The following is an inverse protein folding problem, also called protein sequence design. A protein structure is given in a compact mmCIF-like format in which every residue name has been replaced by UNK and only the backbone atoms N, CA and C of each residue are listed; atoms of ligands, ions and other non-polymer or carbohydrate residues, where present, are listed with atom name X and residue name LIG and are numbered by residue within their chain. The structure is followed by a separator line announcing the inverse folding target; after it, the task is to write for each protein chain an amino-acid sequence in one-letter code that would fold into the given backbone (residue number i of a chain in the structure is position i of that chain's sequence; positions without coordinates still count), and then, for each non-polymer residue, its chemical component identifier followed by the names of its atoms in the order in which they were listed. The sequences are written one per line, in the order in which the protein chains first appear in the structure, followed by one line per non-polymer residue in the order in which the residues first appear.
data_IF_023679405511
#
_entry.id   IF_023679405511
#
_cell.length_a   1.000
_cell.length_b   1.000
_cell.length_c   1.000
_cell.angle_alpha   90.00
_cell.angle_beta   90.00
_cell.angle_gamma   90.00
#
_symmetry.space_group_name_H-M   'P 1'
#
loop_
_entity.id
_entity.type
_entity.pdbx_description
1 polymer ?
#
# COMPACT_ATOMS: atom_id res chain seq x y z
N UNK A 1 -20.60 20.04 73.81
CA UNK A 1 -19.94 20.45 72.83
C UNK A 1 -18.83 19.50 72.59
N UNK A 2 -18.93 18.59 71.55
CA UNK A 2 -18.15 17.69 70.80
C UNK A 2 -17.56 17.98 69.13
N UNK A 3 -16.04 17.91 69.25
CA UNK A 3 -16.01 17.72 68.18
C UNK A 3 -14.76 18.68 67.93
N UNK A 4 -13.32 18.31 67.41
CA UNK A 4 -13.32 17.35 66.49
C UNK A 4 -11.46 17.15 66.85
N UNK A 5 -11.56 15.68 66.20
CA UNK A 5 -10.29 15.10 66.01
C UNK A 5 -10.05 14.53 64.50
N UNK A 6 -8.87 15.51 64.14
CA UNK A 6 -8.59 14.81 62.49
C UNK A 6 -7.76 13.65 62.81
N UNK A 7 -7.92 12.35 62.05
CA UNK A 7 -7.44 11.25 62.08
C UNK A 7 -6.93 11.84 60.21
N UNK A 8 -5.74 12.01 60.17
CA UNK A 8 -4.48 11.70 59.16
C UNK A 8 -5.02 10.53 58.58
N UNK A 9 -5.66 9.95 57.18
CA UNK A 9 -5.14 8.53 56.59
C UNK A 9 -4.28 8.27 55.48
N UNK A 10 -3.07 7.92 56.49
CA UNK A 10 -2.32 7.53 55.75
C UNK A 10 -2.63 6.13 54.19
N UNK A 11 -2.68 6.71 52.97
CA UNK A 11 -2.87 5.72 52.19
C UNK A 11 -1.77 5.23 51.70
N UNK A 12 -1.82 4.08 52.42
CA UNK A 12 -0.08 3.56 51.59
C UNK A 12 -0.43 2.84 50.31
N UNK A 13 0.10 3.38 49.50
CA UNK A 13 0.38 2.87 47.99
C UNK A 13 1.01 1.74 48.02
N UNK A 14 0.47 0.89 48.03
CA UNK A 14 1.25 -0.65 47.37
C UNK A 14 1.82 -0.34 46.10
N UNK A 15 2.55 -0.50 45.83
CA UNK A 15 3.32 -0.44 44.24
C UNK A 15 3.27 -1.90 43.85
N UNK A 16 1.96 -2.36 43.71
CA UNK A 16 1.91 -3.89 42.75
C UNK A 16 2.60 -3.35 41.27
N UNK A 17 3.48 -4.01 41.20
CA UNK A 17 4.37 -4.20 39.72
C UNK A 17 3.74 -4.32 37.98
N UNK A 18 3.17 -2.76 38.57
CA UNK A 18 2.66 -2.46 36.55
C UNK A 18 3.68 -3.08 35.39
N UNK A 19 2.70 -3.42 34.36
CA UNK A 19 2.90 -4.08 33.59
C UNK A 19 3.38 -2.51 32.73
N UNK A 20 4.37 -2.29 32.18
CA UNK A 20 4.72 -1.01 31.39
C UNK A 20 4.04 -1.20 30.20
N UNK A 21 2.91 -0.75 30.11
CA UNK A 21 2.37 -0.46 28.82
C UNK A 21 3.17 0.66 28.40
N UNK A 22 4.11 0.54 27.71
CA UNK A 22 5.78 1.52 27.27
C UNK A 22 4.47 2.67 26.15
N UNK A 23 4.37 3.64 26.77
CA UNK A 23 4.60 4.90 25.28
C UNK A 23 5.09 4.19 23.88
N UNK A 24 4.79 3.48 23.40
CA UNK A 24 5.75 3.23 21.92
C UNK A 24 6.44 4.68 21.85
N UNK A 25 8.01 4.61 21.37
CA UNK A 25 8.46 5.40 20.94
C UNK A 25 8.09 6.26 19.45
N UNK A 26 7.35 7.28 18.73
CA UNK A 26 6.89 7.19 17.54
C UNK A 26 8.18 6.66 17.07
N UNK A 27 9.45 6.77 16.68
CA UNK A 27 10.63 5.94 15.90
C UNK A 27 10.11 4.29 16.45
N UNK A 28 9.48 3.76 17.43
CA UNK A 28 9.36 2.23 17.21
C UNK A 28 8.70 1.60 15.84
N UNK A 29 7.37 2.40 15.77
CA UNK A 29 6.42 2.67 14.29
C UNK A 29 6.72 2.41 13.32
N UNK A 30 8.54 2.97 13.09
CA UNK A 30 8.90 2.53 11.70
C UNK A 30 10.07 1.55 11.47
N UNK A 31 10.37 0.56 12.57
CA UNK A 31 10.99 -0.77 12.61
C UNK A 31 9.90 -1.68 11.52
N UNK A 32 10.74 -1.81 10.16
CA UNK A 32 10.33 -2.93 9.38
C UNK A 32 10.28 -4.41 10.24
N UNK A 33 11.31 -4.62 11.13
CA UNK A 33 10.98 -6.02 12.22
C UNK A 33 9.57 -5.90 12.73
N UNK A 34 9.38 -4.73 13.37
CA UNK A 34 7.64 -4.47 13.92
C UNK A 34 6.31 -4.05 12.94
N UNK A 35 6.96 -3.62 11.80
CA UNK A 35 5.76 -3.71 10.75
C UNK A 35 5.38 -5.46 10.47
N UNK A 36 5.98 -6.32 10.35
CA UNK A 36 5.84 -7.49 10.00
C UNK A 36 5.61 -8.30 11.33
N UNK A 37 5.89 -8.07 12.36
CA UNK A 37 5.80 -8.68 13.64
C UNK A 37 4.12 -8.12 14.13
N UNK A 38 3.55 -7.10 13.89
CA UNK A 38 2.46 -6.54 13.48
C UNK A 38 1.11 -6.91 12.09
N UNK A 39 2.12 -8.11 12.06
CA UNK A 39 0.83 -8.61 10.55
C UNK A 39 1.24 -7.87 9.41
N UNK A 40 2.00 -6.59 9.11
CA UNK A 40 2.51 -5.99 7.95
C UNK A 40 3.47 -7.39 7.09
N UNK A 41 3.39 -7.17 5.77
CA UNK A 41 3.87 -7.89 5.05
C UNK A 41 4.39 -7.21 3.59
N UNK A 42 5.20 -7.53 2.77
CA UNK A 42 5.47 -7.31 1.49
C UNK A 42 4.00 -6.78 1.02
N UNK A 43 4.35 -5.81 0.28
CA UNK A 43 3.27 -5.17 -0.75
C UNK A 43 2.66 -5.90 -1.45
N UNK A 44 3.62 -6.53 -2.02
CA UNK A 44 3.07 -8.21 -2.96
C UNK A 44 2.67 -8.85 -2.39
N UNK A 45 2.49 -9.68 -1.44
CA UNK A 45 2.23 -10.29 -0.82
C UNK A 45 1.06 -10.11 -0.22
N UNK A 46 0.94 -9.42 0.51
CA UNK A 46 -0.71 -9.26 0.81
C UNK A 46 -1.56 -8.66 0.00
N UNK A 47 -1.41 -8.06 -1.63
CA UNK A 47 -1.71 -8.09 -2.55
C UNK A 47 -1.97 -9.41 -3.00
N UNK A 48 -1.26 -10.26 -3.53
CA UNK A 48 -1.62 -11.73 -3.52
C UNK A 48 -2.28 -12.68 -2.81
N UNK A 49 -1.95 -12.45 -1.63
CA UNK A 49 -3.33 -13.37 -0.62
C UNK A 49 -4.21 -12.23 -0.90
N UNK A 50 -4.83 -10.93 -0.88
CA UNK A 50 -6.55 -10.45 -1.26
C UNK A 50 -6.63 -10.88 -2.80
N UNK A 51 -5.65 -11.02 -3.85
CA UNK A 51 -6.32 -11.42 -4.61
C UNK A 51 -7.21 -13.10 -4.84
N UNK A 52 -6.29 -14.25 -4.23
CA UNK A 52 -6.31 -15.06 -3.85
C UNK A 52 -7.74 -15.17 -3.00
N UNK A 53 -7.81 -14.26 -2.01
CA UNK A 53 -8.59 -14.21 -1.09
C UNK A 53 -10.35 -13.88 -1.77
N UNK A 54 -10.14 -12.73 -2.60
CA UNK A 54 -11.34 -12.14 -2.92
C UNK A 54 -11.59 -12.63 -4.18
N UNK A 55 -10.75 -13.72 -4.77
CA UNK A 55 -11.06 -14.47 -5.96
C UNK A 55 -10.73 -13.40 -7.41
N UNK A 56 -10.21 -12.40 -7.50
CA UNK A 56 -10.14 -11.70 -8.21
C UNK A 56 -8.65 -10.64 -8.70
N UNK A 57 -8.37 -10.41 -9.42
CA UNK A 57 -7.53 -9.29 -9.46
C UNK A 57 -7.45 -7.76 -8.99
N UNK A 58 -6.81 -7.43 -8.38
CA UNK A 58 -6.18 -6.02 -7.85
C UNK A 58 -5.42 -5.30 -9.02
N UNK A 59 -6.17 -4.12 -8.78
CA UNK A 59 -6.05 -2.80 -9.38
C UNK A 59 -5.51 -1.55 -8.74
N UNK A 60 -3.80 -1.41 -8.32
CA UNK A 60 -3.06 -0.33 -7.82
C UNK A 60 -3.35 0.98 -8.82
N UNK A 61 -3.33 2.14 -7.88
CA UNK A 61 -3.36 2.92 -9.00
C UNK A 61 -1.69 2.85 -8.96
N UNK A 62 -1.51 3.26 -10.19
CA UNK A 62 0.00 3.32 -11.08
C UNK A 62 0.85 4.79 -10.37
N UNK A 63 0.46 5.81 -9.99
CA UNK A 63 0.76 7.24 -9.87
C UNK A 63 0.69 7.06 -8.20
N UNK A 64 1.97 7.38 -7.49
CA UNK A 64 1.65 7.80 -5.99
C UNK A 64 2.11 9.08 -5.83
N UNK A 65 1.84 9.65 -4.74
CA UNK A 65 2.07 11.18 -4.78
C UNK A 65 3.58 11.66 -4.61
N UNK A 66 3.80 12.67 -5.20
CA UNK A 66 5.53 13.36 -6.10
C UNK A 66 6.22 13.38 -4.58
N UNK A 67 6.04 12.62 -3.45
CA UNK A 67 7.06 12.59 -2.60
C UNK A 67 7.81 11.08 -1.96
N UNK A 68 8.98 11.96 -1.41
CA UNK A 68 9.80 10.49 -0.99
C UNK A 68 8.75 10.01 -0.04
N UNK A 69 9.14 8.35 0.08
CA UNK A 69 8.53 7.41 0.87
C UNK A 69 10.39 6.89 1.81
N UNK A 70 10.49 6.35 3.07
CA UNK A 70 11.02 5.57 3.33
C UNK A 70 10.95 3.76 3.80
N UNK A 71 9.57 3.93 3.52
CA UNK A 71 8.98 2.48 4.21
C UNK A 71 7.72 2.10 3.29
N UNK A 72 7.49 0.80 2.90
CA UNK A 72 6.15 0.99 2.51
C UNK A 72 6.01 -1.02 3.16
N UNK A 73 4.47 -0.78 3.41
CA UNK A 73 4.41 -2.71 3.29
C UNK A 73 2.72 -2.53 3.04
N UNK A 74 2.07 -3.38 3.09
CA UNK A 74 1.27 -4.28 2.44
C UNK A 74 0.01 -4.92 3.42
N UNK A 75 -1.18 -5.44 4.22
CA UNK A 75 -1.26 -5.81 4.61
C UNK A 75 -3.26 -6.74 4.05
N UNK A 76 -3.44 -7.48 4.08
CA UNK A 76 -4.63 -8.09 3.55
C UNK A 76 -5.55 -8.57 5.06
N UNK A 77 -6.50 -7.87 5.02
CA UNK A 77 -7.34 -7.81 6.25
C UNK A 77 -8.67 -8.72 5.78
N UNK A 78 -8.49 -10.01 6.58
CA UNK A 78 -10.09 -10.95 7.24
C UNK A 78 -11.04 -10.45 8.07
N UNK A 79 -12.19 -11.48 7.87
CA UNK A 79 -13.14 -11.02 8.84
C UNK A 79 -13.08 -11.91 10.19
N UNK A 80 -12.00 -12.43 10.59
CA UNK A 80 -11.92 -12.64 11.58
C UNK A 80 -11.36 -11.76 13.00
N UNK A 81 -10.34 -10.54 12.21
CA UNK A 81 -11.02 -9.41 13.08
C UNK A 81 -11.98 -8.35 13.15
N UNK A 82 -13.31 -8.98 12.99
CA UNK A 82 -14.21 -7.80 12.48
C UNK A 82 -13.93 -6.21 11.90
N UNK A 83 -13.20 -6.88 10.96
CA UNK A 83 -13.30 -5.66 9.98
C UNK A 83 -13.18 -6.27 8.53
N UNK A 84 -14.01 -5.59 7.89
CA UNK A 84 -14.57 -5.97 6.10
C UNK A 84 -13.26 -6.14 5.76
N UNK A 85 -13.21 -7.11 4.88
CA UNK A 85 -12.03 -8.23 3.95
C UNK A 85 -11.66 -6.45 2.96
N UNK A 86 -10.45 -6.37 2.88
CA UNK A 86 -9.71 -5.15 2.27
C UNK A 86 -8.08 -5.92 2.28
N UNK A 87 -7.92 -5.11 1.24
CA UNK A 87 -6.70 -4.70 0.91
C UNK A 87 -5.93 -3.22 1.71
N UNK A 88 -5.06 -3.02 2.39
CA UNK A 88 -4.27 -1.92 3.05
C UNK A 88 -3.12 -1.50 2.45
N UNK A 89 -2.41 -0.85 1.92
CA UNK A 89 -0.76 -0.45 1.55
C UNK A 89 -0.85 0.60 2.34
N UNK A 90 0.47 0.91 3.01
CA UNK A 90 1.06 2.12 4.02
C UNK A 90 2.63 2.42 3.00
N UNK A 91 2.20 3.38 2.60
CA UNK A 91 3.83 4.74 2.39
C UNK A 91 4.05 5.46 3.63
N UNK A 92 5.29 5.63 4.25
CA UNK A 92 5.46 6.39 5.13
C UNK A 92 7.07 7.14 4.96
N UNK A 93 7.45 7.67 5.46
CA UNK A 93 8.73 8.94 5.61
C UNK A 93 9.06 8.96 7.10
N UNK A 94 9.95 8.40 7.36
CA UNK A 94 10.34 8.09 8.95
C UNK A 94 11.20 9.87 9.30
N UNK A 95 11.95 10.55 8.44
CA UNK A 95 12.24 11.93 8.54
C UNK A 95 11.39 12.93 7.87
N UNK A 96 10.27 12.49 7.82
CA UNK A 96 8.48 13.63 7.39
C UNK A 96 7.74 13.05 7.66
N UNK A 97 6.92 13.02 8.63
CA UNK A 97 6.03 12.08 9.44
C UNK A 97 4.56 12.47 8.25
N UNK A 98 4.51 13.99 7.99
CA UNK A 98 3.21 14.58 7.23
C UNK A 98 3.00 13.73 5.52
N UNK A 99 5.02 12.78 5.10
CA UNK A 99 4.34 11.97 4.11
C UNK A 99 4.16 10.56 4.57
N UNK A 100 2.99 10.88 5.17
CA UNK A 100 1.61 9.21 4.86
C UNK A 100 0.74 9.52 4.46
N UNK A 101 1.04 7.95 4.01
CA UNK A 101 0.18 8.02 2.68
C UNK A 101 -0.40 6.66 2.66
N UNK A 102 -1.71 6.10 2.55
CA UNK A 102 -2.56 5.08 2.72
C UNK A 102 -3.47 4.73 1.43
N UNK A 103 -3.41 3.53 0.72
CA UNK A 103 -4.34 3.24 -0.28
C UNK A 103 -5.38 2.29 0.52
N UNK A 104 -6.34 2.35 0.55
CA UNK A 104 -7.56 1.10 1.44
C UNK A 104 -8.01 0.44 -0.01
N UNK A 105 -8.01 -1.00 -0.32
CA UNK A 105 -9.04 -1.44 -1.52
C UNK A 105 -10.10 -2.30 -1.36
N UNK A 106 -11.24 -1.87 -0.83
CA UNK A 106 -12.61 -2.73 -0.56
C UNK A 106 -12.90 -3.42 -2.38
N UNK A 107 -13.42 -4.77 -2.33
CA UNK A 107 -14.44 -5.11 -2.53
C UNK A 107 -16.04 -4.50 -2.85
N UNK A 108 -16.27 -3.90 -4.08
CA UNK A 108 -17.65 -3.09 -3.70
C UNK A 108 -19.16 -3.52 -3.20
N UNK A 109 -18.92 -5.14 -2.89
CA UNK A 109 -20.22 -5.51 -2.30
C UNK A 109 -19.26 -5.64 -0.78
N UNK A 110 -18.46 -5.18 -0.45
CA UNK A 110 -18.11 -4.49 1.41
C UNK A 110 -17.96 -3.30 1.06
N UNK A 111 -17.94 -2.54 0.55
CA UNK A 111 -17.60 -0.84 0.56
C UNK A 111 -18.20 0.03 1.87
N UNK A 112 -17.07 0.29 2.03
CA UNK A 112 -17.53 1.43 3.44
C UNK A 112 -18.38 2.38 3.02
N UNK A 113 -19.31 2.70 3.79
CA UNK A 113 -20.04 3.45 4.01
C UNK A 113 -20.26 5.17 4.31
N UNK A 114 -18.66 4.96 5.29
CA UNK A 114 -18.26 6.99 5.35
C UNK A 114 -19.48 7.49 5.80
N UNK A 115 -20.96 7.66 6.41
CA UNK A 115 -21.95 8.11 6.45
C UNK A 115 -21.73 9.27 7.55
N UNK A 116 -20.67 9.56 8.41
CA UNK A 116 -20.26 10.84 9.37
C UNK A 116 -19.00 11.73 8.75
N UNK A 117 -18.69 11.49 7.32
CA UNK A 117 -18.05 12.38 6.62
C UNK A 117 -18.69 13.16 5.41
N UNK A 118 -18.46 14.51 5.42
CA UNK A 118 -18.52 15.60 4.55
C UNK A 118 -17.86 15.64 3.87
N UNK A 119 -18.05 15.33 2.50
CA UNK A 119 -17.68 14.77 0.96
C UNK A 119 -18.13 16.19 0.28
N UNK A 120 -17.00 16.79 -0.48
CA UNK A 120 -16.84 17.57 -1.58
C UNK A 120 -16.82 16.86 -2.95
N UNK A 121 -17.96 16.29 -3.50
CA UNK A 121 -18.08 15.53 -4.52
C UNK A 121 -17.24 16.76 -5.47
N UNK A 122 -16.76 15.93 -6.69
CA UNK A 122 -16.46 16.09 -8.03
C UNK A 122 -16.33 15.25 -9.07
N UNK A 123 -15.98 15.23 -10.40
CA UNK A 123 -15.91 14.01 -11.54
C UNK A 123 -14.28 14.92 -11.75
N UNK A 124 -13.78 13.54 -12.14
CA UNK A 124 -12.85 13.15 -13.28
C UNK A 124 -12.43 13.49 -14.42
N UNK A 125 -12.01 13.14 -15.33
CA UNK A 125 -11.51 13.68 -16.67
C UNK A 125 -12.20 12.65 -17.44
N UNK A 126 -12.87 11.48 -16.83
CA UNK A 126 -13.63 10.41 -17.31
C UNK A 126 -15.10 9.99 -16.96
N UNK A 127 -15.27 11.25 -16.40
CA UNK A 127 -16.71 11.39 -15.78
C UNK A 127 -16.90 10.23 -14.59
N UNK A 128 -15.87 9.29 -13.85
CA UNK A 128 -15.73 9.20 -12.58
C UNK A 128 -16.02 10.16 -11.24
N UNK A 129 -17.59 9.93 -10.35
CA UNK A 129 -17.18 10.51 -9.37
C UNK A 129 -16.32 10.45 -8.39
N UNK A 130 -15.72 11.32 -7.96
CA UNK A 130 -14.91 11.32 -6.36
C UNK A 130 -15.76 12.28 -5.76
N UNK A 131 -15.08 11.71 -4.22
CA UNK A 131 -16.01 12.43 -3.16
C UNK A 131 -14.36 12.59 -2.10
N UNK A 132 -14.58 13.69 -1.81
CA UNK A 132 -12.67 14.35 -1.30
C UNK A 132 -13.77 14.74 0.18
N UNK A 133 -12.56 14.03 1.22
CA UNK A 133 -13.03 14.74 2.37
C UNK A 133 -11.71 15.42 3.13
N UNK A 134 -11.62 16.24 3.67
CA UNK A 134 -10.46 17.20 4.64
C UNK A 134 -10.68 17.41 6.00
N UNK A 135 -10.10 16.57 7.02
CA UNK A 135 -9.77 16.75 8.30
C UNK A 135 -9.68 18.39 8.87
N UNK A 136 -9.53 17.94 10.09
CA UNK A 136 -8.86 19.23 10.75
C UNK A 136 -7.47 19.26 10.55
N UNK A 137 -7.06 20.12 10.60
CA UNK A 137 -5.23 20.24 10.92
C UNK A 137 -4.50 19.16 11.48
N UNK A 138 -3.72 18.39 11.00
CA UNK A 138 -2.74 17.31 11.99
C UNK A 138 -3.93 16.02 11.84
N UNK A 139 -4.77 16.14 10.86
CA UNK A 139 -5.70 14.55 10.83
C UNK A 139 -5.20 13.90 9.65
N UNK A 140 -6.22 13.99 8.81
CA UNK A 140 -6.46 13.29 7.57
C UNK A 140 -7.10 13.87 6.30
N UNK A 141 -6.97 13.83 5.02
CA UNK A 141 -7.60 13.79 3.76
C UNK A 141 -7.75 12.94 3.34
N UNK A 142 -9.07 12.57 3.01
CA UNK A 142 -9.12 11.33 2.04
C UNK A 142 -9.82 11.51 0.85
N UNK A 143 -9.59 10.73 -0.24
CA UNK A 143 -10.59 10.75 -1.46
C UNK A 143 -11.14 9.43 -1.93
N UNK A 144 -12.20 9.19 -2.26
CA UNK A 144 -12.66 8.18 -2.24
C UNK A 144 -13.23 7.83 -3.67
N UNK A 145 -13.10 6.91 -4.56
CA UNK A 145 -13.06 6.77 -5.65
C UNK A 145 -13.61 5.16 -6.01
N UNK A 146 -14.89 5.10 -6.59
CA UNK A 146 -15.42 3.79 -6.83
C UNK A 146 -14.89 3.65 -8.61
N UNK A 147 -14.15 2.56 -9.17
CA UNK A 147 -13.89 2.22 -10.29
C UNK A 147 -13.84 0.54 -10.39
N UNK A 148 -14.55 0.23 -11.33
CA UNK A 148 -15.08 -1.38 -11.94
C UNK A 148 -15.34 -1.79 -10.47
N UNK A 149 -14.96 -3.29 -9.97
CA UNK A 149 -15.33 -3.74 -9.00
C UNK A 149 -14.79 -3.59 -7.49
N UNK A 150 -13.95 -2.35 -7.32
CA UNK A 150 -13.26 -1.78 -6.00
C UNK A 150 -14.16 -0.23 -5.65
N UNK A 151 -14.29 -0.10 -4.11
CA UNK A 151 -13.57 1.41 -3.61
C UNK A 151 -12.06 1.38 -3.02
N UNK A 152 -11.69 2.58 -3.51
CA UNK A 152 -10.27 3.03 -3.03
C UNK A 152 -10.72 4.29 -2.13
N UNK A 153 -10.16 3.67 -1.17
CA UNK A 153 -9.60 5.11 -0.20
C UNK A 153 -8.40 5.14 0.03
N UNK A 154 -7.99 6.83 -1.22
CA UNK A 154 -6.97 7.51 -0.79
C UNK A 154 -6.69 8.02 0.44
N UNK A 155 -5.81 7.47 1.64
CA UNK A 155 -5.58 8.58 2.31
C UNK A 155 -4.14 9.27 2.80
N UNK A 156 -4.31 10.65 2.98
CA UNK A 156 -2.62 11.11 3.61
C UNK A 156 -2.69 11.71 4.48
N UNK A 157 -2.10 12.43 5.26
CA UNK A 157 -1.82 13.02 6.50
C UNK A 157 -2.07 14.85 6.00
N UNK A 158 -3.29 15.40 6.63
CA UNK A 158 -3.56 16.96 6.86
C UNK A 158 -2.47 17.83 7.34
N UNK A 159 -1.35 17.45 7.89
CA UNK A 159 -0.27 18.17 8.46
C UNK A 159 -0.09 19.24 7.64
N UNK A 160 0.57 20.69 8.45
CA UNK A 160 0.55 21.92 7.86
C UNK A 160 1.80 21.84 6.68
N UNK A 161 2.99 20.73 7.05
CA UNK A 161 3.75 20.42 6.09
C UNK A 161 3.67 19.66 4.76
N UNK A 162 2.24 18.91 5.12
CA UNK A 162 1.69 18.11 3.72
C UNK A 162 1.94 18.55 2.55
N UNK A 163 2.43 18.12 1.47
CA UNK A 163 2.66 18.15 0.22
C UNK A 163 1.72 17.81 -0.54
N UNK A 164 1.13 16.22 -0.11
CA UNK A 164 0.11 15.31 -0.74
C UNK A 164 -1.03 16.42 -0.53
N UNK A 165 -1.98 16.89 -1.63
CA UNK A 165 -3.09 17.58 -1.39
C UNK A 165 -4.03 16.92 -2.09
N UNK A 166 -5.25 17.74 -2.13
CA UNK A 166 -6.38 17.47 -3.30
C UNK A 166 -6.04 16.73 -4.75
N UNK A 167 -5.38 18.05 -5.36
CA UNK A 167 -5.10 17.72 -6.80
C UNK A 167 -4.24 16.33 -6.75
N UNK A 168 -3.07 16.49 -5.84
CA UNK A 168 -1.99 14.82 -6.20
C UNK A 168 -2.66 13.26 -5.87
N UNK A 169 -3.93 13.89 -4.60
CA UNK A 169 -4.76 12.38 -4.96
C UNK A 169 -5.92 12.33 -5.67
N UNK A 170 -6.11 13.44 -6.55
CA UNK A 170 -6.86 13.56 -7.73
C UNK A 170 -6.24 12.84 -8.67
N UNK A 171 -5.18 13.11 -9.31
CA UNK A 171 -4.46 12.89 -9.61
C UNK A 171 -3.66 11.61 -10.00
N UNK A 172 -3.54 10.60 -8.54
CA UNK A 172 -3.33 9.66 -8.34
C UNK A 172 -4.95 8.12 -9.02
N UNK A 173 -5.99 9.07 -8.32
CA UNK A 173 -7.04 8.63 -8.72
C UNK A 173 -7.48 8.66 -10.28
N UNK A 174 -6.96 9.98 -10.86
CA UNK A 174 -7.16 9.54 -12.77
C UNK A 174 -6.62 8.27 -13.28
N UNK A 175 -5.02 8.50 -12.37
CA UNK A 175 -3.95 7.18 -13.02
C UNK A 175 -4.77 5.75 -12.74
N UNK A 176 -5.78 5.02 -12.49
CA UNK A 176 -6.55 4.16 -12.27
C UNK A 176 -7.55 4.02 -13.45
N UNK A 177 -7.80 4.95 -14.24
CA UNK A 177 -8.63 4.87 -15.40
C UNK A 177 -7.43 4.34 -16.65
N UNK A 178 -6.43 4.15 -16.54
CA UNK A 178 -5.72 3.28 -17.37
C UNK A 178 -5.46 1.95 -17.08
N UNK A 179 -5.45 1.68 -15.81
CA UNK A 179 -5.25 0.60 -14.90
C UNK A 179 -6.57 -0.57 -14.60
N UNK A 180 -7.68 0.19 -14.66
CA UNK A 180 -8.82 -0.48 -14.89
C UNK A 180 -9.97 -1.08 -15.95
N UNK A 181 -8.99 -0.16 -17.20
CA UNK A 181 -9.51 -0.60 -18.50
C UNK A 181 -8.37 -1.58 -18.41
N UNK A 182 -7.57 -1.80 -18.13
CA UNK A 182 -6.76 -3.44 -18.74
C UNK A 182 -7.46 -4.44 -17.84
N UNK A 183 -7.44 -5.43 -18.36
CA UNK A 183 -7.50 -6.30 -17.96
C UNK A 183 -6.91 -6.94 -16.99
N UNK A 184 -5.70 -6.79 -16.98
CA UNK A 184 -4.17 -7.02 -16.14
C UNK A 184 -3.98 -6.10 -15.40
N UNK A 185 -2.68 -6.21 -13.84
CA UNK A 185 -2.78 -5.89 -13.53
C UNK A 185 -1.44 -5.13 -13.97
N UNK A 186 -1.07 -3.67 -13.53
CA UNK A 186 0.10 -2.45 -13.83
C UNK A 186 1.50 -3.49 -14.22
N UNK A 187 1.60 -5.06 -13.43
CA UNK A 187 2.82 -5.08 -13.35
C UNK A 187 2.89 -5.89 -14.89
N UNK A 188 1.50 -6.80 -15.52
CA UNK A 188 1.48 -7.43 -16.41
C UNK A 188 2.33 -7.25 -17.34
N UNK A 189 1.91 -6.04 -18.65
CA UNK A 189 2.61 -5.06 -19.08
C UNK A 189 4.55 -5.82 -19.28
N UNK A 190 5.00 -5.38 -17.99
CA UNK A 190 6.56 -5.40 -17.70
C UNK A 190 6.94 -7.49 -17.26
N UNK A 191 5.80 -8.02 -17.02
CA UNK A 191 6.01 -9.82 -17.07
C UNK A 191 5.69 -9.91 -17.97
N UNK A 192 4.93 -10.02 -18.61
CA UNK A 192 4.78 -10.43 -20.45
C UNK A 192 6.24 -10.19 -21.32
N UNK A 193 6.84 -9.03 -20.69
CA UNK A 193 8.30 -8.60 -21.46
C UNK A 193 9.15 -9.22 -21.05
N UNK A 194 9.37 -9.51 -19.29
CA UNK A 194 10.37 -10.05 -18.76
C UNK A 194 10.06 -11.86 -19.14
N UNK A 195 9.13 -12.23 -19.29
CA UNK A 195 8.86 -13.94 -19.99
C UNK A 195 9.59 -13.65 -21.29
N UNK A 196 8.73 -12.95 -22.40
CA UNK A 196 9.17 -12.69 -23.55
C UNK A 196 10.57 -13.30 -23.67
N UNK A 197 11.14 -11.79 -23.09
CA UNK A 197 13.00 -11.66 -22.82
C UNK A 197 13.89 -12.85 -22.53
N UNK A 198 13.12 -13.45 -21.45
CA UNK A 198 13.61 -14.24 -21.05
C UNK A 198 14.03 -15.60 -22.00
N UNK A 199 12.46 -16.14 -22.36
CA UNK A 199 12.33 -17.54 -23.89
C UNK A 199 13.75 -17.27 -24.69
N UNK A 200 13.86 -15.65 -25.08
CA UNK A 200 14.61 -15.17 -26.05
C UNK A 200 16.39 -15.52 -25.66
N UNK A 201 16.09 -15.02 -24.77
CA UNK A 201 17.81 -15.00 -23.56
C UNK A 201 18.44 -16.43 -23.53
N UNK A 202 17.42 -17.47 -22.87
CA UNK A 202 17.63 -18.24 -22.62
C UNK A 202 17.75 -19.93 -23.29
N UNK A 203 16.10 -19.25 -24.36
CA UNK A 203 16.73 -20.36 -25.61
C UNK A 203 15.43 -21.70 -24.79
N UNK A 204 14.68 -20.92 -23.60
CA UNK A 204 13.74 -22.45 -22.42
C UNK A 204 12.19 -21.87 -22.57
N UNK A 205 11.47 -22.74 -22.15
CA UNK A 205 10.35 -22.36 -21.52
C UNK A 205 10.16 -21.36 -20.02
N UNK A 206 9.20 -21.01 -19.98
CA UNK A 206 8.99 -20.16 -18.29
C UNK A 206 7.84 -21.38 -18.04
N UNK A 207 7.81 -22.20 -17.08
CA UNK A 207 6.91 -23.07 -16.25
C UNK A 207 5.96 -22.41 -14.81
N UNK A 208 6.73 -21.54 -14.48
CA UNK A 208 6.30 -20.73 -13.11
C UNK A 208 6.79 -18.93 -12.90
N UNK A 209 5.84 -18.36 -12.73
CA UNK A 209 6.37 -17.05 -12.86
C UNK A 209 5.30 -16.81 -11.12
N UNK A 210 6.42 -15.47 -10.87
CA UNK A 210 6.35 -15.01 -9.69
C UNK A 210 6.69 -13.20 -9.90
N UNK A 211 5.84 -12.41 -10.06
CA UNK A 211 5.59 -10.99 -9.87
C UNK A 211 6.71 -11.01 -8.01
N UNK A 212 8.04 -10.21 -7.62
CA UNK A 212 8.99 -9.85 -6.75
C UNK A 212 8.26 -8.26 -6.78
N UNK A 213 7.92 -7.64 -7.04
CA UNK A 213 7.47 -6.36 -6.79
C UNK A 213 8.30 -4.85 -7.67
N UNK A 214 7.78 -3.96 -7.40
CA UNK A 214 8.10 -2.49 -8.04
C UNK A 214 8.91 -1.92 -6.58
N UNK A 215 10.30 -1.33 -7.31
CA UNK A 215 11.12 -0.38 -6.74
C UNK A 215 10.91 0.80 -7.56
N UNK A 216 10.55 2.25 -6.81
CA UNK A 216 10.48 3.25 -7.46
C UNK A 216 11.81 3.72 -7.23
N UNK A 217 12.90 4.21 -7.89
CA UNK A 217 14.37 4.93 -7.86
C UNK A 217 14.14 6.24 -7.85
N UNK A 218 13.25 7.02 -9.21
CA UNK A 218 13.21 8.35 -8.88
C UNK A 218 11.45 8.54 -9.64
N UNK A 219 11.17 10.04 -10.34
CA UNK A 219 9.93 10.51 -10.80
C UNK A 219 10.23 9.82 -12.62
N UNK A 220 11.46 9.24 -13.08
CA UNK A 220 12.25 8.73 -14.43
C UNK A 220 12.37 7.36 -14.21
N UNK A 221 12.59 6.80 -13.27
CA UNK A 221 13.15 5.47 -13.33
C UNK A 221 12.26 4.45 -12.12
N UNK A 222 11.79 3.15 -12.41
CA UNK A 222 11.32 2.30 -11.18
C UNK A 222 11.70 0.61 -11.81
N UNK A 223 11.81 0.02 -11.57
CA UNK A 223 12.03 -0.83 -11.56
C UNK A 223 10.71 -2.37 -10.66
N UNK A 224 10.17 -3.36 -12.15
CA UNK A 224 9.61 -4.19 -11.60
C UNK A 224 11.10 -5.21 -11.86
N UNK A 225 10.38 -6.28 -10.11
CA UNK A 225 11.29 -7.55 -10.49
C UNK A 225 9.68 -8.60 -10.55
N UNK A 226 10.83 -9.63 -11.13
CA UNK A 226 10.31 -11.28 -11.47
C UNK A 226 11.20 -11.99 -11.28
N UNK A 227 10.52 -13.17 -10.30
CA UNK A 227 11.27 -14.93 -10.46
C UNK A 227 10.64 -15.62 -11.46
N UNK A 228 11.41 -16.02 -12.69
CA UNK A 228 10.95 -16.96 -13.37
C UNK A 228 11.34 -18.34 -13.07
N UNK A 229 10.62 -19.50 -13.90
CA UNK A 229 11.46 -20.62 -13.09
C UNK A 229 11.18 -21.74 -14.86
N UNK A 230 12.49 -21.11 -15.32
CA UNK A 230 12.61 -22.09 -16.82
C UNK A 230 13.30 -23.59 -16.74
N UNK A 231 12.53 -24.03 -18.07
CA UNK A 231 12.41 -25.20 -18.22
C UNK A 231 12.88 -25.88 -19.48
N UNK A 232 13.70 -26.90 -20.22
CA UNK A 232 13.94 -27.37 -21.49
C UNK A 232 13.73 -28.84 -21.58
N UNK A 233 13.60 -29.32 -21.54
CA UNK A 233 13.80 -30.70 -20.95
C UNK A 233 14.10 -30.99 -19.57
N UNK A 234 15.44 -31.57 -19.49
CA UNK A 234 16.00 -32.07 -17.74
C UNK A 234 16.08 -30.89 -16.88
N UNK A 235 16.44 -29.72 -17.91
CA UNK A 235 17.31 -28.82 -17.42
C UNK A 235 16.08 -27.74 -16.43
N UNK A 236 15.95 -27.17 -15.76
CA UNK A 236 15.07 -26.72 -15.06
C UNK A 236 16.09 -25.50 -14.28
N UNK A 237 16.18 -24.42 -13.88
CA UNK A 237 16.57 -23.13 -13.34
C UNK A 237 15.81 -21.67 -12.71
N UNK A 238 15.55 -21.31 -11.89
CA UNK A 238 15.15 -20.00 -11.57
C UNK A 238 16.04 -18.95 -11.69
N UNK A 239 15.53 -17.84 -12.33
CA UNK A 239 16.28 -16.52 -12.92
C UNK A 239 14.99 -15.51 -12.33
N UNK A 240 15.76 -14.40 -11.67
CA UNK A 240 15.57 -13.34 -11.04
C UNK A 240 15.60 -12.33 -12.93
N UNK A 241 14.37 -11.80 -12.98
CA UNK A 241 14.40 -10.99 -13.90
C UNK A 241 14.02 -9.40 -13.52
N UNK A 242 14.98 -7.72 -13.18
CA UNK A 242 14.31 -6.94 -13.67
C UNK A 242 14.21 -5.86 -14.42
N UNK A 243 13.24 -5.60 -14.59
CA UNK A 243 12.93 -3.62 -15.97
C UNK A 243 12.83 -2.93 -15.52
N UNK A 244 13.74 -2.03 -15.63
CA UNK A 244 13.77 -0.80 -15.86
C UNK A 244 12.67 -0.50 -16.56
N UNK A 245 12.16 0.91 -16.25
CA UNK A 245 11.44 1.46 -17.42
C UNK A 245 11.15 2.94 -16.03
N UNK A 246 10.61 3.99 -17.61
CA UNK A 246 9.79 5.24 -16.65
C UNK A 246 8.52 5.05 -16.44
N UNK A 247 8.73 5.77 -15.21
CA UNK A 247 6.91 5.38 -14.05
C UNK A 247 5.81 6.31 -15.15
N UNK A 248 5.97 7.20 -15.92
CA UNK A 248 5.05 7.71 -16.40
C UNK A 248 5.05 7.71 -17.68
N UNK A 249 5.90 7.73 -18.56
CA UNK A 249 5.90 7.33 -19.80
C UNK A 249 5.69 6.16 -20.40
N UNK A 250 6.27 5.02 -19.19
CA UNK A 250 6.00 3.78 -19.17
C UNK A 250 7.00 3.22 -20.65
N UNK A 251 8.50 4.14 -20.74
CA UNK A 251 9.67 3.40 -21.59
C UNK A 251 10.26 3.00 -21.01
N UNK A 252 10.62 1.87 -21.70
CA UNK A 252 11.60 0.56 -21.16
C UNK A 252 12.67 1.35 -21.34
N UNK A 253 13.57 1.49 -20.13
CA UNK A 253 14.76 1.63 -20.41
C UNK A 253 16.21 0.21 -20.37
N UNK A 254 15.82 -0.56 -19.21
CA UNK A 254 16.97 -1.86 -19.46
C UNK A 254 16.33 -2.99 -18.63
N UNK A 255 16.68 -4.08 -19.20
CA UNK A 255 16.53 -5.54 -18.37
C UNK A 255 17.99 -6.36 -17.99
N UNK A 256 17.78 -6.77 -16.59
CA UNK A 256 19.00 -7.56 -15.60
C UNK A 256 18.02 -9.10 -15.55
N UNK A 257 19.54 -10.38 -15.56
CA UNK A 257 19.16 -11.31 -15.19
C UNK A 257 20.06 -12.11 -14.29
N UNK A 258 19.34 -12.50 -13.37
CA UNK A 258 20.20 -12.84 -12.32
C UNK A 258 19.91 -14.42 -12.04
N UNK A 259 20.13 -15.42 -12.52
CA UNK A 259 20.31 -17.25 -12.24
C UNK A 259 20.36 -17.28 -10.41
N UNK A 260 19.79 -17.97 -10.05
CA UNK A 260 19.21 -19.05 -8.92
C UNK A 260 19.95 -20.07 -8.56
#
# INVERSE_FOLDING_TARGET
MLGSILIAGVLSLGISSGHDQGIKNPQDSYDQQGIFESGGELVEEAVRACEKRFGTAVYLPPQLPPVAFTHQYGRCYDMEGGLDEHLEIHYLNRYKPDNDYKIELYPLENKQRLKHLSFQESELTDHTTVNFFKGPINTLQLLVVEKGNWQYLLTAANGASSEIRKQELTEIAESLSYAVNSKDPAYAKWGAFAVTEAKRKYNMDVVDYLYMGRTTISSELAEEKFKLWLKEGAREFGVYVTVAFHPTTHQFISIRYKEI
#
